data_IF_333644448428
#
_entry.id   IF_333644448428
#
_cell.length_a   1.000
_cell.length_b   1.000
_cell.length_c   1.000
_cell.angle_alpha   90.00
_cell.angle_beta   90.00
_cell.angle_gamma   90.00
#
_symmetry.space_group_name_H-M   'P 1'
#
loop_
_entity.id
_entity.type
_entity.pdbx_description
1 polymer ?
#
# COMPACT_ATOMS: atom_id res chain seq x y z
N UNK A 1 -9.32 8.04 -1.70
CA UNK A 1 -8.77 7.86 -0.14
C UNK A 1 -7.28 7.57 0.09
N UNK A 2 -7.23 7.73 1.34
CA UNK A 2 -5.99 7.79 2.27
C UNK A 2 -5.97 6.90 3.80
N UNK A 3 -5.39 5.95 3.36
CA UNK A 3 -4.97 5.19 4.86
C UNK A 3 -4.12 5.50 5.79
N UNK A 4 -3.90 5.86 6.87
CA UNK A 4 -2.79 6.68 7.31
C UNK A 4 -2.46 5.99 8.77
N UNK A 5 -1.51 5.64 8.93
CA UNK A 5 -0.88 4.81 10.22
C UNK A 5 -1.82 3.74 10.39
N UNK A 6 -2.57 2.90 9.45
CA UNK A 6 -3.05 1.92 9.51
C UNK A 6 -2.27 0.28 9.32
N UNK A 7 -0.51 0.75 8.88
CA UNK A 7 -0.27 -0.28 8.52
C UNK A 7 -1.00 -0.62 6.69
N UNK A 8 0.24 -1.50 6.01
CA UNK A 8 -0.21 -1.76 4.60
C UNK A 8 0.04 -3.32 4.17
N UNK A 9 0.97 -3.78 5.07
CA UNK A 9 1.45 -5.58 4.55
C UNK A 9 0.30 -6.21 4.38
N UNK A 10 -1.25 -5.94 5.43
CA UNK A 10 -2.26 -6.69 5.27
C UNK A 10 -3.03 -6.58 4.27
N UNK A 11 -2.95 -5.92 3.54
CA UNK A 11 -3.51 -5.42 2.18
C UNK A 11 -3.69 -6.10 1.10
N UNK A 12 -2.66 -6.83 0.48
CA UNK A 12 -2.71 -8.19 -0.34
C UNK A 12 -4.13 -9.03 -0.05
N UNK A 13 -3.58 -10.10 1.47
CA UNK A 13 -4.23 -10.87 1.49
C UNK A 13 -5.48 -10.29 1.91
N UNK A 14 -6.52 -8.99 1.91
CA UNK A 14 -7.75 -8.34 2.59
C UNK A 14 -7.92 -8.81 0.64
N UNK A 15 -7.33 -8.31 -0.37
CA UNK A 15 -7.83 -8.11 -1.69
C UNK A 15 -8.44 -9.43 -2.26
N UNK A 16 -7.36 -10.81 -2.23
CA UNK A 16 -7.43 -11.88 -2.83
C UNK A 16 -8.54 -12.16 -2.28
N UNK A 17 -8.88 -12.25 -0.60
CA UNK A 17 -10.16 -12.71 -0.19
C UNK A 17 -11.47 -11.51 -0.52
N UNK A 18 -11.47 -10.32 -1.14
CA UNK A 18 -12.42 -9.45 -1.34
C UNK A 18 -12.92 -10.30 -2.83
N UNK A 19 -11.72 -10.32 -3.42
CA UNK A 19 -11.69 -10.69 -4.88
C UNK A 19 -12.75 -12.48 -5.04
N UNK A 20 -11.97 -12.73 -4.07
CA UNK A 20 -13.16 -14.29 -4.27
C UNK A 20 -13.99 -14.19 -3.71
N UNK A 21 -14.49 -14.08 -2.61
CA UNK A 21 -16.16 -13.55 -2.15
C UNK A 21 -17.28 -12.79 -2.93
N UNK A 22 -16.04 -11.68 -3.99
CA UNK A 22 -17.07 -10.88 -4.84
C UNK A 22 -17.53 -11.94 -5.78
N UNK A 23 -16.69 -12.97 -6.53
CA UNK A 23 -17.45 -13.94 -7.35
C UNK A 23 -18.08 -14.89 -7.18
N UNK A 24 -18.50 -15.03 -6.22
CA UNK A 24 -19.69 -15.60 -5.34
C UNK A 24 -21.01 -15.06 -5.37
N UNK A 25 -20.64 -14.00 -4.61
CA UNK A 25 -21.96 -12.68 -3.95
C UNK A 25 -22.25 -11.67 -5.03
N UNK A 26 -21.46 -11.73 -6.19
CA UNK A 26 -21.58 -10.61 -7.55
C UNK A 26 -22.57 -9.90 -7.82
N UNK A 27 -23.70 -11.28 -7.65
CA UNK A 27 -25.26 -11.20 -7.91
C UNK A 27 -26.05 -9.98 -6.79
N UNK A 28 -25.94 -9.90 -5.69
CA UNK A 28 -25.91 -9.20 -4.52
C UNK A 28 -25.54 -7.84 -4.61
N UNK A 29 -24.43 -7.52 -4.78
CA UNK A 29 -23.94 -5.97 -5.60
C UNK A 29 -23.43 -5.58 -6.87
N UNK A 30 -24.95 -6.18 -7.68
CA UNK A 30 -24.25 -5.81 -9.15
C UNK A 30 -24.19 -4.49 -9.55
N UNK A 31 -23.97 -3.69 -9.06
CA UNK A 31 -23.46 -2.73 -9.18
C UNK A 31 -21.58 -2.53 -8.85
N UNK A 32 -20.91 -3.42 -8.56
CA UNK A 32 -19.39 -3.79 -7.91
C UNK A 32 -19.27 -4.37 -9.54
N UNK A 33 -18.74 -3.51 -11.07
CA UNK A 33 -18.20 -4.16 -11.84
C UNK A 33 -16.95 -4.81 -12.24
N UNK A 34 -16.20 -4.78 -11.39
CA UNK A 34 -14.67 -5.16 -11.50
C UNK A 34 -14.53 -5.73 -9.86
N UNK A 35 -13.30 -6.60 -9.73
CA UNK A 35 -12.99 -7.05 -8.60
C UNK A 35 -12.42 -6.11 -7.88
N UNK A 36 -13.06 -6.21 -6.14
CA UNK A 36 -12.79 -5.20 -5.57
C UNK A 36 -11.37 -4.70 -5.37
N UNK A 37 -10.31 -5.43 -6.03
CA UNK A 37 -9.04 -5.05 -5.85
C UNK A 37 -8.56 -3.86 -7.37
N UNK A 38 -9.34 -4.12 -7.97
CA UNK A 38 -8.71 -2.87 -8.98
C UNK A 38 -9.54 -1.42 -8.50
N UNK A 39 -10.59 -1.45 -7.96
CA UNK A 39 -10.73 -0.31 -7.34
C UNK A 39 -10.47 -0.17 -6.24
N UNK A 40 -9.36 -0.75 -5.56
CA UNK A 40 -8.61 -0.89 -4.41
C UNK A 40 -7.62 0.07 -4.61
N UNK A 41 -6.65 -0.61 -6.19
CA UNK A 41 -5.22 -0.05 -6.18
C UNK A 41 -5.75 1.63 -7.00
N UNK A 42 -7.04 1.73 -7.70
CA UNK A 42 -7.16 2.97 -8.43
C UNK A 42 -7.59 4.40 -7.29
N UNK A 43 -8.05 4.10 -6.02
CA UNK A 43 -8.81 4.90 -5.26
C UNK A 43 -7.97 5.06 -3.60
N UNK A 44 -7.39 4.05 -3.48
CA UNK A 44 -6.70 3.55 -2.20
C UNK A 44 -5.60 3.98 -2.26
N UNK A 45 -4.79 5.13 -1.25
CA UNK A 45 -3.47 5.15 -1.07
C UNK A 45 -3.59 4.88 0.49
N UNK A 46 -2.13 4.41 1.06
CA UNK A 46 -1.88 3.85 2.06
C UNK A 46 -0.11 4.32 2.40
N UNK A 47 0.16 4.84 3.83
CA UNK A 47 1.13 5.53 4.54
C UNK A 47 2.14 4.41 4.24
N UNK A 48 3.28 4.49 4.52
CA UNK A 48 4.39 3.61 4.42
C UNK A 48 4.66 3.23 6.10
N UNK A 49 4.32 4.68 6.95
CA UNK A 49 4.38 3.77 8.32
C UNK A 49 3.31 3.31 9.19
N UNK A 50 2.67 2.60 9.99
CA UNK A 50 4.09 1.40 10.73
C UNK A 50 4.21 0.58 9.37
N UNK A 51 5.66 0.14 9.18
CA UNK A 51 6.07 -1.25 8.11
C UNK A 51 5.29 -2.48 8.13
N UNK A 52 5.13 -2.44 9.48
CA UNK A 52 4.81 -3.98 9.99
C UNK A 52 5.21 -5.33 8.94
N UNK A 53 6.53 -5.42 8.92
CA UNK A 53 7.11 -6.23 7.60
C UNK A 53 8.20 -7.20 8.12
N UNK A 54 8.57 -8.00 8.11
CA UNK A 54 9.80 -8.48 8.10
C UNK A 54 11.13 -8.23 8.02
N UNK A 55 12.18 -8.26 8.68
CA UNK A 55 13.22 -7.84 8.56
C UNK A 55 14.16 -7.38 7.21
N UNK A 56 13.53 -8.59 6.07
CA UNK A 56 14.36 -9.03 5.33
C UNK A 56 13.33 -8.08 4.04
N UNK A 57 14.68 -7.82 3.52
CA UNK A 57 14.27 -6.59 2.21
C UNK A 57 13.22 -8.08 1.12
N UNK A 58 13.64 -9.16 0.85
CA UNK A 58 13.88 -9.84 -0.11
C UNK A 58 11.69 -10.06 0.18
N UNK A 59 11.62 -10.26 1.34
CA UNK A 59 10.15 -10.72 1.79
C UNK A 59 9.24 -9.58 1.93
N UNK A 60 9.77 -8.65 2.57
CA UNK A 60 9.66 -6.68 1.82
C UNK A 60 8.67 -6.54 0.35
N UNK A 61 9.76 -6.88 -0.58
CA UNK A 61 9.73 -6.66 -1.53
C UNK A 61 8.44 -7.37 -2.29
N UNK A 62 8.42 -8.88 -1.65
CA UNK A 62 7.28 -9.70 -2.20
C UNK A 62 5.76 -9.35 -1.55
N UNK A 63 5.84 -8.59 -0.43
CA UNK A 63 4.71 -8.00 -0.22
C UNK A 63 4.25 -7.16 -0.70
N UNK A 64 5.10 -5.79 -1.12
CA UNK A 64 5.03 -4.69 -2.48
C UNK A 64 4.52 -5.34 -3.52
N UNK A 65 5.11 -6.35 -3.75
CA UNK A 65 4.95 -6.69 -5.19
C UNK A 65 3.12 -7.42 -5.65
N UNK A 66 2.75 -8.07 -4.09
CA UNK A 66 1.70 -8.31 -3.89
C UNK A 66 -0.02 -7.00 -3.73
N UNK A 67 0.69 -6.37 -3.82
CA UNK A 67 -0.31 -5.21 -3.79
C UNK A 67 -0.36 -4.88 -5.56
N UNK A 68 0.62 -5.35 -6.56
CA UNK A 68 0.49 -5.22 -7.81
C UNK A 68 0.11 -3.94 -8.46
N UNK A 69 0.59 -3.02 -7.51
CA UNK A 69 0.77 -1.45 -8.07
C UNK A 69 2.39 -0.45 -7.26
N UNK A 70 2.05 -0.27 -8.53
CA UNK A 70 3.28 1.11 -7.29
C UNK A 70 2.54 2.36 -6.89
N UNK A 71 1.69 2.77 -6.86
CA UNK A 71 1.09 3.93 -6.67
C UNK A 71 0.52 3.73 -5.29
N UNK A 72 -0.20 2.45 -4.77
CA UNK A 72 -0.40 2.76 -3.67
C UNK A 72 0.18 3.41 -2.30
N UNK A 73 1.21 3.13 -2.44
CA UNK A 73 2.03 3.81 -1.01
C UNK A 73 2.73 5.11 -1.36
N UNK A 74 2.65 5.52 -0.08
CA UNK A 74 3.24 6.81 0.10
C UNK A 74 4.03 7.08 1.38
N UNK A 75 5.51 8.18 1.40
CA UNK A 75 5.93 7.93 2.73
C UNK A 75 5.26 8.98 3.56
N UNK A 76 5.10 8.44 4.70
CA UNK A 76 5.32 9.01 5.81
C UNK A 76 5.90 8.78 7.22
N UNK A 77 6.58 9.83 8.35
CA UNK A 77 6.88 9.47 9.31
C UNK A 77 6.41 9.20 10.37
N UNK A 78 5.10 9.66 10.46
CA UNK A 78 4.59 9.57 11.63
C UNK A 78 5.52 9.94 13.02
N UNK A 79 5.79 11.10 13.00
CA UNK A 79 6.43 11.77 13.83
C UNK A 79 5.75 12.39 14.39
N UNK A 80 5.85 12.52 15.66
CA UNK A 80 6.63 12.01 16.87
C UNK A 80 6.60 10.29 17.52
N UNK A 81 5.70 9.72 16.92
CA UNK A 81 5.50 8.59 17.91
C UNK A 81 6.95 7.84 17.85
N UNK A 82 6.36 6.73 19.14
CA UNK A 82 8.01 6.48 19.41
C UNK A 82 8.38 5.16 19.24
N UNK A 83 7.79 4.53 17.99
CA UNK A 83 8.21 4.14 16.72
C UNK A 83 9.03 4.42 15.60
N UNK A 84 9.73 5.61 16.37
CA UNK A 84 10.27 5.86 14.81
C UNK A 84 11.57 5.70 15.14
N UNK A 85 12.48 4.50 14.71
CA UNK A 85 13.69 4.25 13.95
C UNK A 85 13.55 6.04 13.18
N UNK A 86 14.80 6.33 13.11
CA UNK A 86 15.27 7.44 12.53
C UNK A 86 14.80 7.59 11.27
N UNK A 87 14.74 8.86 10.79
CA UNK A 87 14.11 8.84 9.41
C UNK A 87 14.92 8.26 8.39
N UNK A 88 15.81 7.75 8.35
CA UNK A 88 16.70 7.18 7.24
C UNK A 88 16.62 5.37 7.15
N UNK A 89 15.61 4.97 8.53
CA UNK A 89 14.69 3.77 8.75
C UNK A 89 13.46 3.85 8.59
N UNK A 90 13.26 4.93 8.33
CA UNK A 90 12.17 4.95 7.44
C UNK A 90 11.84 4.25 5.75
N UNK A 91 12.85 4.44 5.90
CA UNK A 91 12.74 3.42 4.15
C UNK A 91 13.24 2.39 4.15
N UNK A 92 12.48 1.19 4.13
CA UNK A 92 12.82 0.22 3.64
C UNK A 92 14.37 -0.16 2.64
N UNK A 93 14.89 -0.95 3.25
CA UNK A 93 16.39 -1.47 1.74
C UNK A 93 15.64 -2.40 0.60
N UNK A 94 16.46 -1.90 -0.02
CA UNK A 94 16.08 -3.00 -1.58
C UNK A 94 15.24 -2.42 -2.43
N UNK A 95 14.68 -1.12 -2.26
CA UNK A 95 13.90 -0.64 -3.25
C UNK A 95 14.14 -0.29 -4.05
N UNK A 96 13.56 -0.29 -5.46
CA UNK A 96 14.62 0.16 -6.88
C UNK A 96 14.46 1.62 -6.68
N UNK A 97 15.17 2.44 -7.44
CA UNK A 97 15.33 3.86 -7.50
C UNK A 97 13.94 4.55 -7.67
N UNK A 98 13.41 3.92 -9.12
CA UNK A 98 12.09 4.08 -9.56
C UNK A 98 10.93 4.04 -8.75
N UNK A 99 11.08 2.47 -7.92
CA UNK A 99 9.85 2.39 -6.92
C UNK A 99 9.55 3.43 -5.85
N UNK A 100 11.24 3.79 -5.40
CA UNK A 100 11.19 4.62 -4.06
C UNK A 100 11.04 6.14 -4.93
N UNK A 101 11.33 6.44 -5.88
CA UNK A 101 10.80 7.82 -6.63
C UNK A 101 9.13 7.93 -6.38
N UNK A 102 8.53 7.06 -6.64
CA UNK A 102 7.00 7.04 -6.40
C UNK A 102 6.67 6.77 -5.01
N UNK A 103 7.08 6.30 -4.10
CA UNK A 103 6.81 6.11 -2.93
C UNK A 103 7.28 7.58 -1.73
N UNK A 104 8.18 7.93 -2.40
CA UNK A 104 8.36 9.26 -1.85
C UNK A 104 7.98 10.41 -2.08
N UNK A 105 7.70 10.51 -3.35
CA UNK A 105 7.14 11.67 -4.20
C UNK A 105 6.06 11.86 -4.98
N UNK A 106 6.23 10.98 -6.23
CA UNK A 106 5.43 10.62 -7.22
C UNK A 106 3.55 10.41 -7.08
N UNK A 107 3.64 9.52 -6.07
CA UNK A 107 1.84 9.25 -5.59
C UNK A 107 1.65 10.04 -4.60
N UNK A 108 2.40 10.76 -3.69
CA UNK A 108 1.70 11.62 -2.86
C UNK A 108 1.38 13.09 -3.92
N UNK A 109 2.03 13.57 -4.88
CA UNK A 109 2.11 14.38 -5.70
C UNK A 109 0.57 14.41 -6.42
N UNK A 110 0.55 13.36 -7.08
CA UNK A 110 -0.55 12.72 -7.95
C UNK A 110 -1.89 12.44 -7.29
N UNK A 111 -1.63 12.16 -5.39
CA UNK A 111 -2.55 12.49 -4.93
C UNK A 111 -3.60 13.50 -4.30
N UNK A 112 -2.56 14.67 -4.24
CA UNK A 112 -2.57 16.16 -3.97
C UNK A 112 -2.81 16.83 -4.87
N UNK A 113 -2.69 16.56 -5.82
CA UNK A 113 -2.60 17.44 -7.27
C UNK A 113 -2.11 18.57 -6.77
N UNK A 114 -0.52 18.54 -6.61
CA UNK A 114 0.58 19.67 -6.62
C UNK A 114 1.61 19.60 -7.85
#
# INVERSE_FOLDING_TARGET
>A
MILIEGGWTWMPAWMWRMDKEWKGLRRDIPWVKRPPSEYIREHIRMTLQPLDAPPEAEHLLQIIGHLDSDDMLMFSTDYPHYHFDAPIDAIPKGLSDALLGKILYENAKAFYRF
#
